data_IF_978131488453
#
_entry.id   IF_978131488453
#
_cell.length_a   1.000
_cell.length_b   1.000
_cell.length_c   1.000
_cell.angle_alpha   90.00
_cell.angle_beta   90.00
_cell.angle_gamma   90.00
#
_symmetry.space_group_name_H-M   'P 1'
#
loop_
_entity.id
_entity.type
_entity.pdbx_description
1 polymer ?
#
# COMPACT_ATOMS: atom_id res chain seq x y z
N UNK A 1 2.74 1.06 -13.92
CA UNK A 1 1.74 0.22 -13.41
C UNK A 1 0.52 0.16 -13.76
N UNK A 2 -0.15 -0.73 -14.13
CA UNK A 2 -1.85 -0.55 -14.52
C UNK A 2 -2.37 -1.97 -13.45
N UNK A 3 -1.78 -2.19 -12.75
CA UNK A 3 -2.60 -3.05 -11.29
C UNK A 3 -3.48 -2.33 -10.80
N UNK A 4 -4.33 -3.22 -10.69
CA UNK A 4 -6.14 -2.71 -9.83
C UNK A 4 -6.11 -3.47 -8.63
N UNK A 5 -5.92 -2.46 -7.17
CA UNK A 5 -6.40 -3.85 -5.92
C UNK A 5 -7.70 -3.31 -5.41
N UNK A 6 -8.09 -4.20 -4.87
CA UNK A 6 -9.53 -4.24 -4.48
C UNK A 6 -9.34 -4.44 -3.14
N UNK A 7 -9.70 -3.32 -2.10
CA UNK A 7 -9.52 -3.52 -0.89
C UNK A 7 -11.18 -3.76 0.12
N UNK A 8 -11.42 -4.98 0.68
CA UNK A 8 -12.97 -5.24 1.18
C UNK A 8 -12.09 -5.28 3.07
N UNK A 9 -13.47 -5.25 3.43
CA UNK A 9 -13.83 -5.68 4.95
C UNK A 9 -15.00 -6.06 5.39
N UNK A 10 -14.71 -7.44 4.93
CA UNK A 10 -15.49 -8.97 4.93
C UNK A 10 -16.43 -8.82 3.43
N UNK A 11 -17.83 -8.28 3.40
CA UNK A 11 -18.54 -7.68 1.85
C UNK A 11 -18.56 -6.55 2.15
N UNK A 12 -17.57 -5.52 2.69
CA UNK A 12 -17.92 -4.02 2.33
C UNK A 12 -16.60 -3.64 1.63
N UNK A 13 -16.67 -2.91 0.79
CA UNK A 13 -15.75 -2.69 -0.27
C UNK A 13 -15.62 -0.99 -0.22
N UNK A 14 -13.81 -1.26 0.56
CA UNK A 14 -13.52 -0.19 0.77
C UNK A 14 -12.73 1.00 -0.53
N UNK A 15 -12.10 -0.05 -1.20
CA UNK A 15 -11.32 0.91 -1.85
C UNK A 15 -11.01 -0.60 -3.34
N UNK A 16 -11.44 0.62 -4.41
CA UNK A 16 -11.26 -0.50 -5.75
C UNK A 16 -10.89 0.58 -7.18
N UNK A 17 -9.20 0.22 -7.01
CA UNK A 17 -8.91 1.18 -7.83
C UNK A 17 -7.46 1.17 -8.32
N UNK A 18 -6.31 1.71 -9.17
CA UNK A 18 -5.15 1.89 -9.21
C UNK A 18 -4.35 1.30 -8.13
N UNK A 19 -3.58 0.47 -7.54
CA UNK A 19 -2.59 0.54 -6.40
C UNK A 19 -1.83 1.37 -6.42
N UNK A 20 -1.73 2.22 -7.12
CA UNK A 20 -0.57 3.84 -7.01
C UNK A 20 -1.43 4.69 -6.26
N UNK A 21 -3.07 4.63 -6.37
CA UNK A 21 -3.67 5.41 -5.76
C UNK A 21 -4.34 4.87 -4.01
N UNK A 22 -3.53 3.64 -4.07
CA UNK A 22 -4.07 3.15 -2.45
C UNK A 22 -4.32 4.19 -1.27
N UNK A 23 -4.84 4.71 -0.46
CA UNK A 23 -4.77 5.73 0.63
C UNK A 23 -3.35 4.47 1.25
N UNK A 24 -2.15 5.85 1.41
CA UNK A 24 -1.40 5.69 2.56
C UNK A 24 -1.23 6.55 3.17
N UNK A 25 -0.73 6.75 4.55
CA UNK A 25 -0.51 7.59 5.86
C UNK A 25 0.51 8.46 5.37
N UNK A 26 -0.06 9.28 5.02
CA UNK A 26 0.65 10.80 4.64
C UNK A 26 2.16 10.90 5.78
N UNK A 27 1.87 10.81 6.84
CA UNK A 27 2.74 10.79 7.99
C UNK A 27 3.80 9.39 7.31
N UNK A 28 3.79 8.17 7.72
CA UNK A 28 4.48 7.49 7.29
C UNK A 28 5.20 7.42 5.90
N UNK A 29 4.48 8.44 4.59
CA UNK A 29 5.64 8.55 3.53
C UNK A 29 6.47 9.54 3.71
N UNK A 30 6.15 10.89 4.43
CA UNK A 30 6.71 11.68 4.94
C UNK A 30 8.06 11.09 5.88
N UNK A 31 7.80 10.36 6.79
CA UNK A 31 9.09 10.26 7.56
C UNK A 31 10.11 9.25 6.54
N UNK A 32 9.31 8.46 5.71
CA UNK A 32 10.19 7.52 4.82
C UNK A 32 10.78 8.21 4.43
N UNK A 33 10.52 9.57 3.71
CA UNK A 33 10.77 10.68 2.49
C UNK A 33 12.18 11.07 3.14
N UNK A 34 11.90 11.41 4.14
CA UNK A 34 13.41 12.17 4.93
C UNK A 34 14.64 11.31 5.71
N UNK A 35 14.07 10.58 5.42
CA UNK A 35 15.19 9.18 5.98
C UNK A 35 15.80 8.59 4.85
N UNK A 36 15.26 8.70 3.53
CA UNK A 36 15.57 8.19 2.47
C UNK A 36 16.52 9.44 1.62
N UNK A 37 15.82 10.41 1.44
CA UNK A 37 16.47 11.77 0.95
C UNK A 37 17.50 12.62 2.32
N UNK A 38 16.92 12.32 2.99
CA UNK A 38 17.95 13.36 4.31
C UNK A 38 17.55 14.64 4.04
N UNK A 39 16.30 14.72 3.90
CA UNK A 39 15.56 15.84 3.52
C UNK A 39 14.03 16.61 4.42
N UNK A 40 14.46 17.19 5.12
CA UNK A 40 13.81 17.54 6.40
C UNK A 40 12.31 18.03 5.78
N UNK A 41 12.65 18.15 4.41
CA UNK A 41 10.95 18.59 4.06
C UNK A 41 11.12 18.56 2.88
N UNK A 42 10.26 16.79 2.49
CA UNK A 42 10.53 16.45 1.52
C UNK A 42 9.30 16.61 0.32
N UNK A 43 9.72 17.14 -0.76
CA UNK A 43 9.03 17.43 -1.66
C UNK A 43 7.76 16.45 -2.71
N UNK A 44 6.86 17.04 -3.08
CA UNK A 44 6.07 15.91 -3.98
C UNK A 44 6.90 14.97 -4.46
N UNK A 45 7.74 15.43 -5.17
CA UNK A 45 8.79 14.14 -5.84
C UNK A 45 9.30 12.97 -5.06
N UNK A 46 10.21 13.35 -3.77
CA UNK A 46 10.49 12.33 -2.67
C UNK A 46 8.99 11.98 -2.65
N UNK A 47 7.67 12.30 -2.19
CA UNK A 47 6.77 11.56 -1.67
C UNK A 47 6.74 10.71 -3.21
N UNK A 48 6.35 10.63 -4.19
CA UNK A 48 6.25 10.16 -5.45
C UNK A 48 7.01 8.71 -5.52
N UNK A 49 8.26 9.27 -5.44
CA UNK A 49 8.95 8.10 -5.43
C UNK A 49 8.94 6.83 -4.01
N UNK A 50 8.81 7.25 -2.58
CA UNK A 50 8.40 6.76 -2.15
C UNK A 50 7.05 5.80 -1.67
N UNK A 51 6.25 6.83 -2.40
CA UNK A 51 4.66 5.72 -2.96
C UNK A 51 4.75 5.03 -3.72
N UNK A 52 5.84 5.19 -4.81
CA UNK A 52 6.04 3.79 -5.72
C UNK A 52 6.96 3.19 -5.49
N UNK A 53 8.29 3.03 -4.17
CA UNK A 53 8.77 1.91 -3.80
C UNK A 53 7.71 1.12 -3.03
N UNK A 54 7.02 1.40 -2.33
CA UNK A 54 5.82 1.09 -0.95
C UNK A 54 4.91 0.30 -1.27
N UNK A 55 4.28 0.51 -2.53
CA UNK A 55 3.39 0.23 -3.41
C UNK A 55 3.91 -1.02 -4.39
N UNK A 56 5.45 -1.25 -4.84
CA UNK A 56 6.40 -2.40 -5.26
C UNK A 56 6.14 -3.09 -4.73
N UNK A 57 6.66 -3.02 -3.51
CA UNK A 57 7.28 -3.84 -2.17
C UNK A 57 5.59 -4.26 -1.97
N UNK A 58 4.39 -4.22 -2.34
CA UNK A 58 3.17 -4.62 -1.55
C UNK A 58 2.72 -5.28 -2.90
N UNK A 59 3.03 -5.27 -4.20
CA UNK A 59 2.94 -6.01 -5.08
C UNK A 59 4.26 -7.20 -5.60
N UNK A 60 5.28 -7.32 -5.05
CA UNK A 60 6.22 -7.78 -4.56
C UNK A 60 5.74 -9.25 -3.43
N UNK A 61 5.36 -8.88 -2.45
CA UNK A 61 3.92 -9.41 -1.27
C UNK A 61 3.22 -10.89 -2.13
N UNK A 62 2.49 -10.00 -3.27
CA UNK A 62 1.08 -10.58 -4.57
C UNK A 62 2.30 -11.69 -4.95
N UNK A 63 3.22 -11.28 -5.33
CA UNK A 63 4.21 -12.06 -6.22
C UNK A 63 4.26 -13.09 -5.67
N UNK A 64 5.18 -12.93 -4.30
CA UNK A 64 6.17 -13.95 -3.55
C UNK A 64 4.89 -14.96 -2.93
N UNK A 65 3.89 -14.81 -2.17
CA UNK A 65 2.74 -15.49 -2.21
C UNK A 65 1.96 -16.35 -2.99
N UNK A 66 2.24 -16.02 -4.43
CA UNK A 66 1.99 -16.59 -5.49
C UNK A 66 -0.18 -15.94 -5.48
N UNK A 67 -0.42 -15.60 -4.57
CA UNK A 67 -1.56 -14.87 -4.08
C UNK A 67 -2.32 -14.19 -4.85
N UNK A 68 -3.42 -13.80 -5.49
CA UNK A 68 -4.20 -12.65 -5.77
C UNK A 68 -5.22 -12.21 -4.46
N UNK A 69 -5.12 -12.88 -3.81
CA UNK A 69 -6.14 -12.27 -2.02
C UNK A 69 -4.72 -12.72 -1.07
N UNK A 70 -4.25 -11.70 -0.32
CA UNK A 70 -3.62 -11.83 1.21
C UNK A 70 -5.03 -11.03 2.11
N UNK A 71 -4.61 -11.53 3.20
CA UNK A 71 -5.45 -10.76 4.32
C UNK A 71 -4.18 -9.98 5.03
N UNK A 72 -5.19 -8.92 5.27
CA UNK A 72 -3.73 -8.12 5.55
C UNK A 72 -3.11 -8.00 7.26
N UNK A 73 -3.78 -9.33 8.00
CA UNK A 73 -3.30 -9.75 9.71
C UNK A 73 -2.30 -10.39 9.23
N UNK A 74 -1.77 -10.95 8.23
CA UNK A 74 -0.96 -12.24 7.79
C UNK A 74 0.53 -11.27 8.03
N UNK A 75 0.11 -10.33 7.39
CA UNK A 75 1.07 -9.08 7.17
C UNK A 75 1.21 -7.80 7.46
N UNK A 76 0.54 -7.85 8.89
CA UNK A 76 0.11 -6.33 9.53
C UNK A 76 1.30 -5.97 9.27
N UNK A 77 2.61 -6.02 9.45
CA UNK A 77 3.76 -4.87 9.78
C UNK A 77 3.75 -4.12 7.90
N UNK A 78 4.16 -5.16 7.15
CA UNK A 78 3.95 -4.45 6.11
C UNK A 78 2.57 -3.71 5.15
N UNK A 79 1.48 -3.85 5.77
CA UNK A 79 -0.01 -3.48 5.62
C UNK A 79 -0.16 -1.63 6.52
N UNK A 80 0.55 -1.51 7.47
CA UNK A 80 0.61 -0.90 8.27
C UNK A 80 0.50 0.55 7.96
N UNK A 81 1.67 0.80 6.70
CA UNK A 81 1.24 2.08 6.15
C UNK A 81 0.31 2.49 5.29
N UNK A 82 -0.57 1.39 5.05
CA UNK A 82 -1.82 2.10 4.33
C UNK A 82 -2.64 2.59 5.54
N UNK A 83 -3.43 3.86 5.25
CA UNK A 83 -4.39 3.69 5.68
C UNK A 83 -5.83 3.97 5.87
N UNK A 84 -6.22 3.05 6.41
CA UNK A 84 -7.36 2.22 6.89
C UNK A 84 -7.42 1.77 7.99
N UNK A 85 -8.79 2.43 8.42
CA UNK A 85 -8.51 1.84 10.05
C UNK A 85 -9.06 0.10 9.86
N UNK A 86 -8.82 -0.51 11.05
CA UNK A 86 -8.93 -1.84 11.17
C UNK A 86 -8.24 -2.91 10.21
N UNK A 87 -6.68 -2.78 10.24
CA UNK A 87 -6.13 -3.08 8.99
C UNK A 87 -6.31 -4.74 9.30
N UNK A 88 -6.08 -5.10 10.54
CA UNK A 88 -6.63 -7.04 10.79
C UNK A 88 -7.48 -7.51 9.84
N UNK A 89 -8.55 -6.31 9.99
CA UNK A 89 -10.07 -6.99 9.20
C UNK A 89 -9.88 -6.71 8.17
N UNK A 90 -8.94 -6.55 6.99
CA UNK A 90 -9.01 -6.18 5.90
C UNK A 90 -8.40 -7.52 4.60
N UNK A 91 -9.08 -7.61 3.77
CA UNK A 91 -8.07 -8.41 2.53
C UNK A 91 -8.21 -7.25 1.40
N UNK A 92 -6.83 -7.87 0.89
CA UNK A 92 -6.64 -6.85 -0.71
C UNK A 92 -6.36 -8.35 -1.45
N UNK A 93 -6.82 -7.71 -2.73
CA UNK A 93 -7.48 -8.73 -3.96
C UNK A 93 -6.27 -7.94 -4.98
N UNK A 94 -5.35 -8.27 -5.50
CA UNK A 94 -5.10 -7.66 -6.32
C UNK A 94 -5.30 -8.25 -8.03
N UNK A 95 -5.83 -7.87 -8.86
CA UNK A 95 -6.18 -7.99 -10.41
C UNK A 95 -5.18 -6.95 -11.44
N UNK A 96 -4.54 -8.59 -11.54
CA UNK A 96 -3.37 -8.41 -12.95
C UNK A 96 -4.71 -7.79 -14.04
N UNK A 97 -4.66 -7.16 -15.29
CA UNK A 97 -5.62 -6.85 -15.90
C UNK A 97 -4.56 -6.79 -17.30
#
# INVERSE_FOLDING_TARGET
MKERVIVKRGDYLLYDGNILNIPLKDKYITELSIEIFDDDDPCIIHQSYVIKELVSKLLELFKEQDKSLIHAIDFKEEFDVIDFTDISSLTFELKVK
#
